data_IF_773466849772
#
_entry.id   IF_773466849772
#
_cell.length_a   1.000
_cell.length_b   1.000
_cell.length_c   1.000
_cell.angle_alpha   90.00
_cell.angle_beta   90.00
_cell.angle_gamma   90.00
#
_symmetry.space_group_name_H-M   'P 1'
#
loop_
_entity.id
_entity.type
_entity.pdbx_description
1 polymer ?
#
# COMPACT_ATOMS: atom_id res chain seq x y z
N UNK A 1 -19.49 10.90 6.84
CA UNK A 1 -19.33 9.38 5.49
C UNK A 1 -20.10 9.75 4.36
N UNK A 2 -21.49 9.48 4.56
CA UNK A 2 -22.55 9.43 3.03
C UNK A 2 -22.55 10.33 2.14
N UNK A 3 -22.16 11.93 2.80
CA UNK A 3 -22.43 13.29 2.31
C UNK A 3 -20.99 13.18 1.45
N UNK A 4 -19.77 13.19 2.55
CA UNK A 4 -18.89 13.15 1.65
C UNK A 4 -18.30 12.05 0.63
N UNK A 5 -18.98 10.84 0.47
CA UNK A 5 -18.47 10.12 -0.61
C UNK A 5 -19.49 10.97 -1.70
N UNK A 6 -20.97 10.89 -1.24
CA UNK A 6 -21.89 11.60 -2.19
C UNK A 6 -20.76 12.83 -3.16
N UNK A 7 -20.48 13.60 -2.35
CA UNK A 7 -20.12 15.07 -3.09
C UNK A 7 -18.76 14.78 -3.68
N UNK A 8 -17.62 13.43 -2.96
CA UNK A 8 -16.50 13.00 -3.38
C UNK A 8 -17.17 12.39 -5.30
N UNK A 9 -18.05 11.74 -5.31
CA UNK A 9 -18.44 10.96 -6.71
C UNK A 9 -19.19 12.03 -7.82
N UNK A 10 -19.84 13.17 -7.42
CA UNK A 10 -20.65 14.19 -7.79
C UNK A 10 -19.28 14.68 -8.80
N UNK A 11 -18.37 15.91 -8.06
CA UNK A 11 -16.95 16.02 -8.03
C UNK A 11 -16.18 15.39 -9.17
N UNK A 12 -16.08 14.08 -8.80
CA UNK A 12 -15.28 12.84 -9.94
C UNK A 12 -15.90 13.15 -11.37
N UNK A 13 -17.50 12.80 -11.36
CA UNK A 13 -18.23 12.66 -12.12
C UNK A 13 -18.30 13.90 -13.37
N UNK A 14 -18.20 15.16 -12.35
CA UNK A 14 -18.63 16.68 -13.14
C UNK A 14 -17.22 17.27 -13.85
N UNK A 15 -16.26 16.79 -13.03
CA UNK A 15 -14.83 17.71 -12.98
C UNK A 15 -13.36 16.52 -13.66
N UNK A 16 -13.98 15.38 -13.63
CA UNK A 16 -13.22 14.25 -14.51
C UNK A 16 -13.43 13.38 -14.95
N UNK A 17 -13.68 11.75 -14.79
CA UNK A 17 -14.27 10.91 -16.13
C UNK A 17 -15.10 10.04 -15.10
N UNK A 18 -15.72 9.67 -16.29
CA UNK A 18 -16.84 8.24 -15.91
C UNK A 18 -15.79 7.29 -14.71
N UNK A 19 -14.81 6.94 -15.70
CA UNK A 19 -14.05 5.81 -15.53
C UNK A 19 -13.52 6.11 -13.79
N UNK A 20 -12.65 7.29 -13.63
CA UNK A 20 -12.06 7.76 -12.26
C UNK A 20 -13.71 7.63 -11.29
N UNK A 21 -14.74 8.12 -11.51
CA UNK A 21 -16.10 8.00 -10.38
C UNK A 21 -16.20 6.50 -10.15
N UNK A 22 -16.06 6.01 -11.48
CA UNK A 22 -16.48 4.69 -11.21
C UNK A 22 -15.34 3.34 -10.11
N UNK A 23 -14.08 3.54 -10.24
CA UNK A 23 -12.40 3.66 -9.59
C UNK A 23 -13.30 3.59 -8.15
N UNK A 24 -13.24 5.01 -8.27
CA UNK A 24 -13.70 6.15 -6.23
C UNK A 24 -15.09 5.41 -6.26
N UNK A 25 -16.06 5.22 -6.30
CA UNK A 25 -17.92 3.85 -6.35
C UNK A 25 -17.41 2.78 -6.02
N UNK A 26 -16.50 2.13 -6.26
CA UNK A 26 -15.95 0.44 -6.21
C UNK A 26 -15.40 0.65 -4.80
N UNK A 27 -14.33 1.54 -4.87
CA UNK A 27 -12.91 1.49 -3.82
C UNK A 27 -14.20 1.74 -2.43
N UNK A 28 -15.20 2.52 -2.52
CA UNK A 28 -15.92 3.43 -1.26
C UNK A 28 -16.49 1.76 -0.58
N UNK A 29 -17.41 1.34 -2.09
CA UNK A 29 -18.23 0.22 -1.98
C UNK A 29 -17.73 -1.15 -1.22
N UNK A 30 -16.37 -1.34 -1.79
CA UNK A 30 -15.20 -2.78 -1.38
C UNK A 30 -14.84 -2.36 -0.10
N UNK A 31 -14.79 -1.00 0.48
CA UNK A 31 -14.54 -0.98 1.64
C UNK A 31 -15.37 -0.96 2.64
N UNK A 32 -16.62 -0.74 2.66
CA UNK A 32 -17.76 -0.81 3.65
C UNK A 32 -18.26 -2.01 3.45
N UNK A 33 -18.79 -2.79 2.10
CA UNK A 33 -19.46 -3.64 2.27
C UNK A 33 -18.67 -5.05 2.24
N UNK A 34 -17.37 -5.00 1.74
CA UNK A 34 -16.55 -6.27 2.02
C UNK A 34 -15.85 -6.21 3.33
N UNK A 35 -14.32 -5.11 3.07
CA UNK A 35 -13.51 -5.00 4.36
C UNK A 35 -13.91 -5.03 5.66
N UNK A 36 -15.19 -4.18 5.59
CA UNK A 36 -15.85 -3.56 7.27
C UNK A 36 -16.05 -4.35 8.26
N UNK A 37 -16.57 -5.55 7.29
CA UNK A 37 -17.12 -6.91 7.95
C UNK A 37 -16.27 -7.87 8.61
N UNK A 38 -15.48 -8.02 7.33
CA UNK A 38 -14.28 -9.40 7.15
C UNK A 38 -13.60 -9.06 8.20
N UNK A 39 -12.73 -7.48 8.73
CA UNK A 39 -12.10 -7.36 9.32
C UNK A 39 -12.39 -8.33 11.10
N UNK A 40 -13.69 -8.69 11.10
CA UNK A 40 -13.57 -9.09 12.40
C UNK A 40 -13.72 -10.89 12.18
N UNK A 41 -13.89 -11.18 11.17
CA UNK A 41 -14.32 -12.76 10.26
C UNK A 41 -13.35 -13.41 10.09
N UNK A 42 -11.58 -12.57 9.35
CA UNK A 42 -10.60 -13.60 8.89
C UNK A 42 -9.27 -12.44 8.78
N UNK A 43 -8.21 -13.12 8.73
CA UNK A 43 -6.96 -12.07 8.43
C UNK A 43 -6.84 -11.38 6.99
N UNK A 44 -7.55 -12.13 6.56
CA UNK A 44 -7.70 -12.29 4.67
C UNK A 44 -8.39 -10.53 4.41
N UNK A 45 -8.81 -10.06 5.50
CA UNK A 45 -9.36 -9.02 5.34
C UNK A 45 -8.39 -7.58 4.85
N UNK A 46 -7.45 -7.73 5.56
CA UNK A 46 -6.58 -7.16 5.65
C UNK A 46 -5.96 -7.04 4.06
N UNK A 47 -6.04 -8.17 3.59
CA UNK A 47 -5.27 -8.18 1.75
C UNK A 47 -6.11 -7.30 1.31
N UNK A 48 -7.84 -8.01 1.40
CA UNK A 48 -8.82 -7.13 0.75
C UNK A 48 -8.71 -6.20 0.75
N UNK A 49 -8.77 -5.55 2.07
CA UNK A 49 -9.11 -3.60 2.28
C UNK A 49 -7.44 -3.20 1.66
N UNK A 50 -6.48 -3.71 1.26
CA UNK A 50 -5.55 -3.02 0.77
C UNK A 50 -5.80 -2.89 -0.60
N UNK A 51 -6.50 -3.13 -1.57
CA UNK A 51 -7.15 -2.83 -2.99
C UNK A 51 -7.79 -1.83 -2.96
N UNK A 52 -8.96 -1.42 -1.96
CA UNK A 52 -9.59 -0.58 -2.13
C UNK A 52 -8.31 0.95 -1.59
N UNK A 53 -7.66 0.49 -0.71
CA UNK A 53 -6.45 1.47 0.04
C UNK A 53 -5.88 1.71 -1.14
N UNK A 54 -5.57 0.92 -1.81
CA UNK A 54 -4.35 1.05 -3.44
C UNK A 54 -4.86 2.20 -4.43
N UNK A 55 -6.05 2.43 -4.74
CA UNK A 55 -6.94 2.76 -5.74
C UNK A 55 -6.54 4.34 -6.29
N UNK A 56 -5.95 5.05 -4.92
CA UNK A 56 -5.48 6.81 -5.50
C UNK A 56 -4.79 6.85 -6.66
N UNK A 57 -3.58 6.29 -6.80
CA UNK A 57 -2.41 6.52 -8.16
C UNK A 57 -2.94 6.07 -9.37
N UNK A 58 -4.20 4.53 -9.32
CA UNK A 58 -5.06 4.79 -10.47
C UNK A 58 -6.02 5.46 -10.88
N UNK A 59 -6.69 5.66 -9.66
CA UNK A 59 -7.37 6.71 -9.94
C UNK A 59 -7.08 8.24 -10.35
N UNK A 60 -6.12 8.96 -9.74
CA UNK A 60 -4.91 9.71 -10.19
C UNK A 60 -5.10 9.71 -11.58
N UNK A 61 -4.50 8.79 -12.12
CA UNK A 61 -4.23 8.32 -13.47
C UNK A 61 -5.51 8.68 -14.82
N UNK A 62 -6.68 7.56 -14.46
CA UNK A 62 -8.15 7.83 -14.81
C UNK A 62 -8.63 8.93 -15.03
N UNK A 63 -8.63 9.68 -13.65
CA UNK A 63 -9.19 10.77 -13.88
C UNK A 63 -8.33 12.08 -14.94
N UNK A 64 -7.11 11.90 -15.52
CA UNK A 64 -6.49 12.42 -16.67
C UNK A 64 -6.69 11.38 -17.86
N UNK A 65 -6.57 10.68 -17.83
CA UNK A 65 -6.11 9.56 -19.46
C UNK A 65 -7.43 9.44 -19.72
N UNK A 66 -8.94 8.98 -18.80
CA UNK A 66 -10.16 8.20 -19.42
C UNK A 66 -10.11 6.73 -19.06
N UNK A 67 -8.57 5.91 -19.38
CA UNK A 67 -8.32 4.63 -19.19
C UNK A 67 -7.49 4.10 -18.17
N UNK A 68 -7.40 2.74 -18.28
CA UNK A 68 -6.69 1.97 -16.78
C UNK A 68 -5.72 1.45 -17.92
N UNK A 69 -4.89 2.67 -18.15
CA UNK A 69 -3.29 2.45 -18.30
C UNK A 69 -2.10 1.44 -17.51
N UNK A 70 -1.24 1.44 -17.93
CA UNK A 70 0.05 0.97 -17.32
C UNK A 70 0.95 1.20 -16.22
N UNK A 71 0.73 2.75 -16.07
CA UNK A 71 1.34 4.12 -15.62
C UNK A 71 0.29 4.02 -14.20
N UNK A 72 -0.90 3.99 -14.39
CA UNK A 72 -1.52 4.15 -13.01
C UNK A 72 -1.76 2.33 -12.54
N UNK A 73 -2.10 1.55 -13.28
CA UNK A 73 -1.58 -0.16 -12.48
C UNK A 73 -0.24 -0.26 -11.98
N UNK A 74 0.81 0.01 -12.63
CA UNK A 74 2.35 -0.02 -11.91
C UNK A 74 2.28 0.61 -10.52
N UNK A 75 1.73 2.34 -10.26
CA UNK A 75 1.76 2.85 -9.32
C UNK A 75 0.57 2.26 -8.23
N UNK A 76 -0.23 1.84 -8.73
CA UNK A 76 -1.60 0.90 -8.01
C UNK A 76 -0.94 -0.62 -7.22
N UNK A 77 0.36 -1.19 -7.92
CA UNK A 77 0.98 -2.07 -7.53
C UNK A 77 1.51 -1.98 -6.57
N UNK A 78 2.48 -0.70 -6.81
CA UNK A 78 3.62 -0.57 -5.43
C UNK A 78 2.73 -0.06 -4.32
N UNK A 79 1.90 0.53 -4.07
CA UNK A 79 1.02 0.96 -3.08
C UNK A 79 0.23 0.13 -2.01
N UNK A 80 -0.13 -0.94 -3.43
CA UNK A 80 -1.05 -2.53 -2.84
C UNK A 80 0.12 -3.04 -1.87
N UNK A 81 1.15 -3.45 -2.76
CA UNK A 81 1.86 -4.14 -2.14
C UNK A 81 2.98 -3.67 -0.96
N UNK A 82 3.16 -2.27 -1.16
CA UNK A 82 3.31 -2.01 0.32
C UNK A 82 2.82 -2.03 1.48
N UNK A 83 1.62 -1.67 1.11
CA UNK A 83 0.57 -1.83 2.39
C UNK A 83 0.97 -2.86 3.10
N UNK A 84 1.20 -3.92 2.53
CA UNK A 84 1.27 -5.18 3.09
C UNK A 84 1.98 -5.21 4.66
N UNK A 85 3.09 -5.29 4.24
CA UNK A 85 4.36 -4.93 5.20
C UNK A 85 4.03 -3.96 5.99
N UNK A 86 3.41 -2.96 5.78
CA UNK A 86 3.06 -1.24 6.88
C UNK A 86 2.14 -1.75 7.87
N UNK A 87 0.98 -2.67 7.21
CA UNK A 87 0.09 -2.65 8.05
C UNK A 87 0.06 -4.06 9.03
N UNK A 88 1.53 -4.96 8.67
CA UNK A 88 1.54 -6.12 9.43
C UNK A 88 2.64 -5.24 10.47
N UNK A 89 3.38 -5.26 10.26
CA UNK A 89 4.11 -4.10 11.16
C UNK A 89 3.52 -3.16 12.44
N UNK A 90 1.80 -2.29 11.82
CA UNK A 90 1.20 -2.02 12.52
C UNK A 90 0.43 -3.34 13.49
N UNK A 91 -0.08 -4.40 13.16
CA UNK A 91 -0.76 -5.28 14.02
C UNK A 91 0.27 -6.62 14.89
N UNK A 92 1.68 -5.87 14.56
CA UNK A 92 2.45 -6.94 15.46
C UNK A 92 2.42 -5.75 16.57
N UNK A 93 2.82 -4.73 16.42
CA UNK A 93 3.33 -3.83 17.22
C UNK A 93 2.07 -3.44 18.67
N UNK A 94 0.86 -3.50 17.94
CA UNK A 94 -0.11 -3.55 18.84
C UNK A 94 -1.40 -4.40 18.68
N UNK A 95 -0.62 -5.52 18.93
CA UNK A 95 -0.94 -6.79 18.43
C UNK A 95 -2.61 -6.65 19.97
N UNK A 96 -2.10 -6.74 21.00
CA UNK A 96 -3.02 -6.87 22.12
C UNK A 96 -4.06 -5.61 22.04
N UNK A 97 -4.01 -4.33 21.07
CA UNK A 97 -5.11 -3.58 20.81
C UNK A 97 -6.03 -3.88 19.84
N UNK A 98 -5.71 -4.60 19.06
CA UNK A 98 -6.62 -5.41 17.72
C UNK A 98 -7.33 -6.73 18.42
N UNK A 99 -6.57 -7.37 19.43
CA UNK A 99 -7.18 -8.58 20.10
C UNK A 99 -8.11 -7.86 20.78
N UNK A 100 -8.11 -6.73 21.60
CA UNK A 100 -9.01 -6.24 22.34
C UNK A 100 -10.43 -5.90 21.53
N UNK A 101 -10.07 -5.36 20.44
CA UNK A 101 -10.96 -4.97 19.71
C UNK A 101 -11.80 -6.06 19.06
N UNK A 102 -11.55 -7.01 18.90
CA UNK A 102 -12.26 -7.91 18.34
C UNK A 102 -11.81 -8.16 16.71
N UNK A 103 -10.47 -7.48 16.43
CA UNK A 103 -10.00 -7.71 14.72
C UNK A 103 -9.20 -8.54 14.81
N UNK A 104 -9.36 -9.92 13.75
CA UNK A 104 -8.75 -10.51 13.26
C UNK A 104 -8.04 -10.40 11.99
N UNK A 105 -6.19 -10.10 12.79
CA UNK A 105 -5.21 -10.15 12.37
C UNK A 105 -4.45 -11.06 12.23
N UNK A 106 -3.33 -11.45 11.25
CA UNK A 106 -2.42 -12.56 11.23
C UNK A 106 -1.36 -12.67 12.62
N UNK A 107 -1.15 -11.63 13.53
CA UNK A 107 -0.32 -11.75 14.37
C UNK A 107 -1.19 -12.21 15.40
N UNK A 108 -2.74 -12.44 15.98
CA UNK A 108 -3.64 -12.48 16.87
C UNK A 108 -4.05 -13.84 16.14
N UNK A 109 -4.30 -14.34 15.25
CA UNK A 109 -4.56 -15.80 14.50
C UNK A 109 -3.65 -16.71 14.36
N UNK A 110 -2.49 -16.53 14.09
CA UNK A 110 -1.27 -17.45 13.23
C UNK A 110 -0.32 -16.90 13.97
N UNK A 111 0.12 -16.01 14.95
CA UNK A 111 1.30 -15.83 15.94
C UNK A 111 2.23 -14.65 14.72
N UNK A 112 3.05 -14.22 15.81
CA UNK A 112 4.15 -13.39 15.47
C UNK A 112 5.32 -13.79 14.49
N UNK A 113 5.72 -14.90 14.17
CA UNK A 113 6.19 -15.66 13.32
C UNK A 113 6.17 -15.89 12.07
N UNK A 114 4.58 -16.21 11.78
CA UNK A 114 3.93 -16.28 10.66
C UNK A 114 3.83 -14.38 10.12
N UNK A 115 3.83 -13.65 10.94
CA UNK A 115 3.52 -12.42 10.42
C UNK A 115 4.98 -11.99 10.15
N UNK A 116 5.55 -12.10 10.70
CA UNK A 116 7.57 -12.01 10.27
C UNK A 116 7.51 -12.22 8.95
N UNK A 117 7.28 -13.63 8.84
CA UNK A 117 7.19 -14.01 7.68
C UNK A 117 6.58 -13.73 6.50
N UNK A 118 5.70 -13.70 6.88
CA UNK A 118 4.79 -12.59 5.80
C UNK A 118 5.26 -11.09 5.43
N UNK A 119 5.61 -10.14 6.22
CA UNK A 119 6.10 -9.00 6.50
C UNK A 119 7.69 -9.17 5.24
N UNK A 120 8.36 -10.49 5.50
CA UNK A 120 9.34 -10.55 4.73
C UNK A 120 9.04 -10.75 3.56
N UNK A 121 8.32 -11.67 3.00
CA UNK A 121 7.58 -12.08 1.78
C UNK A 121 6.99 -11.02 1.17
N UNK A 122 6.36 -10.18 1.81
CA UNK A 122 5.40 -8.86 0.92
C UNK A 122 6.91 -7.61 0.55
N UNK A 123 7.77 -7.45 1.71
CA UNK A 123 8.83 -6.71 1.28
C UNK A 123 9.55 -7.33 0.39
N UNK A 124 9.84 -8.71 0.11
CA UNK A 124 10.84 -9.04 -1.11
C UNK A 124 10.23 -9.25 -2.50
N UNK A 125 8.62 -9.22 -2.19
CA UNK A 125 7.82 -9.09 -3.50
C UNK A 125 7.60 -7.07 -3.70
N UNK A 126 8.16 -6.72 -2.76
CA UNK A 126 7.61 -5.00 -3.35
C UNK A 126 9.45 -4.87 -4.12
N UNK A 127 10.20 -5.15 -4.10
CA UNK A 127 11.44 -4.74 -4.79
C UNK A 127 11.67 -4.86 -6.13
N UNK A 128 10.53 -5.89 -6.85
CA UNK A 128 10.32 -5.78 -8.72
C UNK A 128 9.64 -4.25 -8.41
N UNK A 129 8.53 -4.74 -7.97
CA UNK A 129 7.26 -4.04 -7.84
C UNK A 129 7.74 -2.52 -7.68
N UNK A 130 8.11 -2.46 -6.88
CA UNK A 130 8.82 -1.01 -6.68
C UNK A 130 9.15 -0.31 -8.24
N UNK A 131 10.30 -0.70 -8.66
CA UNK A 131 10.99 -0.76 -9.76
C UNK A 131 10.34 -0.58 -11.41
N UNK A 132 9.14 -1.31 -10.96
CA UNK A 132 7.90 -1.73 -12.11
C UNK A 132 7.66 -0.27 -13.01
N UNK A 133 7.40 1.17 -12.13
CA UNK A 133 7.04 1.93 -13.46
C UNK A 133 7.99 2.47 -13.62
N UNK A 134 9.60 2.16 -13.50
CA UNK A 134 10.52 2.50 -14.48
C UNK A 134 10.77 1.48 -15.49
N UNK A 135 10.41 0.24 -15.43
CA UNK A 135 10.26 -1.18 -16.35
C UNK A 135 9.55 -0.79 -17.85
N UNK A 136 8.29 -0.03 -16.81
CA UNK A 136 6.98 -0.12 -17.98
C UNK A 136 7.30 1.25 -18.68
N UNK A 137 8.41 2.24 -18.68
CA UNK A 137 9.01 3.46 -19.28
C UNK A 137 7.82 5.02 -18.82
N UNK A 138 7.57 4.95 -17.50
CA UNK A 138 6.80 5.55 -16.94
C UNK A 138 6.86 6.49 -16.07
N UNK A 139 8.05 6.25 -15.31
CA UNK A 139 9.51 7.16 -14.73
C UNK A 139 11.11 6.77 -15.37
N UNK A 140 11.63 7.62 -15.24
CA UNK A 140 12.92 7.19 -15.30
C UNK A 140 13.82 6.94 -14.76
N UNK A 141 14.91 6.81 -14.76
CA UNK A 141 16.19 6.20 -13.97
C UNK A 141 16.43 6.33 -12.91
N UNK A 142 16.24 8.23 -12.64
CA UNK A 142 16.55 8.34 -11.28
C UNK A 142 15.58 7.86 -10.03
N UNK A 143 13.95 7.72 -10.18
CA UNK A 143 13.02 6.56 -9.92
C UNK A 143 13.44 5.35 -9.66
N UNK A 144 13.67 4.72 -10.46
CA UNK A 144 13.86 3.41 -10.81
C UNK A 144 14.90 2.87 -9.80
N UNK A 145 16.37 3.74 -9.78
CA UNK A 145 17.59 3.76 -8.86
C UNK A 145 16.85 3.70 -7.83
N UNK A 146 16.27 4.89 -7.42
CA UNK A 146 15.71 5.20 -5.75
C UNK A 146 14.55 4.46 -4.94
N UNK A 147 14.09 4.12 -6.10
CA UNK A 147 12.80 3.14 -5.18
C UNK A 147 13.40 1.42 -5.40
N UNK A 148 14.51 0.98 -6.31
CA UNK A 148 15.12 0.07 -5.57
C UNK A 148 16.01 -0.04 -4.61
N UNK A 149 17.09 1.16 -4.28
CA UNK A 149 18.22 1.20 -3.04
C UNK A 149 16.69 1.22 -1.92
N UNK A 150 15.77 1.38 -1.70
CA UNK A 150 15.31 2.20 -1.01
C UNK A 150 14.23 0.75 -0.83
N UNK A 151 13.59 0.30 -1.21
CA UNK A 151 13.36 -1.45 -1.49
C UNK A 151 14.06 -2.43 -0.75
N UNK A 152 15.04 -2.29 -1.36
CA UNK A 152 16.60 -3.22 -1.11
C UNK A 152 16.85 -3.11 0.69
N UNK A 153 16.65 -1.44 1.14
CA UNK A 153 16.74 -1.40 2.41
C UNK A 153 15.55 -2.08 3.26
N UNK A 154 14.37 -1.13 2.26
CA UNK A 154 13.11 -1.66 3.73
C UNK A 154 13.61 -2.92 4.17
N UNK A 155 14.16 -4.21 2.66
CA UNK A 155 13.89 -5.37 2.68
C UNK A 155 14.92 -5.87 3.67
N UNK A 156 15.67 -5.27 3.48
CA UNK A 156 16.89 -5.43 4.85
C UNK A 156 16.49 -5.74 6.23
N UNK A 157 15.34 -4.61 6.35
CA UNK A 157 14.54 -4.08 7.70
C UNK A 157 14.02 -5.24 8.38
N UNK A 158 13.01 -5.88 7.22
CA UNK A 158 12.72 -6.96 7.18
C UNK A 158 13.09 -8.38 8.15
N UNK A 159 14.55 -8.71 7.25
CA UNK A 159 15.02 -9.76 7.48
C UNK A 159 15.59 -9.69 9.29
N UNK A 160 15.93 -8.58 9.35
CA UNK A 160 16.42 -8.73 10.78
C UNK A 160 15.19 -8.91 11.78
N UNK A 161 13.91 -8.75 11.45
CA UNK A 161 12.66 -8.44 12.13
C UNK A 161 12.60 -10.32 12.78
N UNK A 162 13.10 -11.23 11.66
CA UNK A 162 13.16 -12.64 11.88
C UNK A 162 13.11 -13.42 13.00
N UNK A 163 14.51 -12.69 13.61
CA UNK A 163 15.55 -12.89 14.66
C UNK A 163 15.16 -12.27 15.97
N UNK A 164 14.30 -10.53 15.73
CA UNK A 164 14.26 -10.10 16.85
C UNK A 164 13.84 -10.77 18.22
N UNK A 165 14.45 -10.02 19.03
CA UNK A 165 14.18 -10.77 20.26
C UNK A 165 13.02 -10.22 21.15
N UNK A 166 12.91 -8.96 20.78
CA UNK A 166 12.00 -8.03 21.08
C UNK A 166 10.75 -7.52 19.91
N UNK A 167 9.81 -8.22 19.38
CA UNK A 167 9.02 -7.87 18.42
C UNK A 167 8.05 -6.69 18.47
N UNK A 168 7.81 -6.80 19.41
CA UNK A 168 7.39 -4.99 19.14
C UNK A 168 7.93 -3.87 18.95
N UNK A 169 8.91 -3.79 19.34
CA UNK A 169 10.47 -3.08 19.28
C UNK A 169 10.57 -2.96 17.89
N UNK A 170 10.99 -4.32 17.16
CA UNK A 170 11.45 -4.18 15.88
C UNK A 170 10.28 -3.56 14.78
N UNK A 171 9.27 -4.05 15.08
CA UNK A 171 7.74 -3.80 14.66
C UNK A 171 7.27 -2.49 14.46
N UNK A 172 7.17 -1.66 15.86
CA UNK A 172 7.47 -0.01 15.58
C UNK A 172 8.37 0.54 15.00
N UNK A 173 9.69 -0.29 14.74
CA UNK A 173 10.62 0.41 13.90
C UNK A 173 10.75 0.48 12.69
N UNK A 174 10.17 -1.25 11.92
CA UNK A 174 10.18 -1.48 10.65
C UNK A 174 8.87 -0.68 10.54
N UNK A 175 7.47 -0.69 11.49
CA UNK A 175 6.77 0.58 10.81
C UNK A 175 6.61 1.58 10.98
N UNK A 176 7.80 2.06 11.24
CA UNK A 176 8.44 3.85 10.91
C UNK A 176 9.60 3.89 9.80
N UNK A 177 9.99 2.65 8.80
CA UNK A 177 10.57 2.42 8.07
C UNK A 177 9.80 2.44 6.65
N UNK A 178 8.74 1.78 6.93
CA UNK A 178 7.68 1.88 5.81
C UNK A 178 6.83 3.39 5.66
N UNK A 179 6.79 4.23 6.82
CA UNK A 179 6.25 5.65 6.85
C UNK A 179 7.10 6.51 6.01
N UNK A 180 8.39 5.85 5.85
CA UNK A 180 9.85 6.89 5.44
C UNK A 180 9.84 5.95 3.82
N UNK A 181 9.26 4.60 4.09
CA UNK A 181 9.52 4.62 2.28
C UNK A 181 8.86 5.14 1.26
N UNK A 182 7.62 5.24 1.23
CA UNK A 182 6.61 5.88 0.53
C UNK A 182 6.90 7.71 0.30
N UNK A 183 7.00 8.22 1.08
CA UNK A 183 7.30 9.64 0.71
C UNK A 183 9.01 10.10 0.04
N UNK A 184 9.84 8.64 0.26
CA UNK A 184 11.31 8.46 -0.13
C UNK A 184 10.94 8.11 -1.61
N UNK A 185 10.23 7.63 -1.96
CA UNK A 185 9.39 6.79 -3.60
C UNK A 185 8.94 7.93 -4.38
N UNK A 186 8.06 8.55 -3.40
CA UNK A 186 7.25 9.69 -4.34
C UNK A 186 8.28 10.90 -4.64
N UNK A 187 9.01 11.68 -3.76
CA UNK A 187 9.76 12.56 -3.56
C UNK A 187 11.08 11.97 -4.67
N UNK A 188 11.34 11.05 -5.08
CA UNK A 188 11.84 10.20 -6.43
C UNK A 188 11.22 10.35 -7.73
N UNK A 189 9.75 10.30 -7.26
CA UNK A 189 9.00 10.56 -8.82
C UNK A 189 9.28 11.84 -8.51
N UNK A 190 8.56 12.50 -7.90
CA UNK A 190 8.83 14.37 -8.42
C UNK A 190 10.28 14.51 -8.82
N UNK A 191 11.16 14.20 -7.99
CA UNK A 191 12.87 14.53 -8.99
C UNK A 191 12.92 14.14 -10.19
N UNK A 192 12.38 12.66 -10.25
CA UNK A 192 12.82 12.41 -11.39
C UNK A 192 11.53 13.23 -13.21
N UNK A 193 10.41 13.23 -12.71
CA UNK A 193 9.71 14.17 -13.28
C UNK A 193 9.92 15.73 -13.39
N UNK A 194 10.88 15.93 -12.53
CA UNK A 194 11.43 17.33 -12.80
C UNK A 194 13.08 17.96 -13.07
N UNK A 195 13.85 16.32 -13.57
CA UNK A 195 15.07 16.49 -14.00
C UNK A 195 15.15 15.66 -15.44
N UNK A 196 14.32 14.87 -15.64
CA UNK A 196 14.68 14.26 -16.85
C UNK A 196 13.12 14.17 -17.31
N UNK A 197 11.95 14.88 -17.06
CA UNK A 197 11.19 15.50 -17.91
C UNK A 197 10.03 14.20 -18.75
N UNK A 198 10.29 12.72 -17.91
CA UNK A 198 9.56 11.99 -18.02
C UNK A 198 8.13 12.18 -18.16
#
# INVERSE_FOLDING_TARGET
>A
GAALALSSLTILWLWTTPLATALAAGAILSYVLIYTPLKYKTPLALFIGAFPGAVPPLLGWAAITGEVGWGGLSLFAVLLVWQMPHYIAITLFRKDEFARAGIRCVPVVRGDQVAKIQALLWSLALVPIAILPSLLGVTGLIYGVSALVVSLIFFGWSVSGLWAPKTAVWARSFFFASLLFLPAVVAALIVDVLVVGS
#
